data_IF_120249749191
#
_entry.id   IF_120249749191
#
_cell.length_a   1.000
_cell.length_b   1.000
_cell.length_c   1.000
_cell.angle_alpha   90.00
_cell.angle_beta   90.00
_cell.angle_gamma   90.00
#
_symmetry.space_group_name_H-M   'P 1'
#
loop_
_entity.id
_entity.type
_entity.pdbx_description
1 polymer ?
#
# COMPACT_ATOMS: atom_id res chain seq x y z
N UNK A 1 -12.49 11.49 -1.70
CA UNK A 1 -12.01 10.23 -2.16
C UNK A 1 -12.18 9.07 -1.22
N UNK A 2 -10.78 9.31 -0.39
CA UNK A 2 -10.71 8.09 0.78
C UNK A 2 -12.13 8.16 1.71
N UNK A 3 -12.64 9.13 2.17
CA UNK A 3 -14.03 9.06 3.18
C UNK A 3 -15.25 7.94 2.29
N UNK A 4 -15.22 8.59 1.11
CA UNK A 4 -16.22 7.28 0.22
C UNK A 4 -15.57 5.98 0.28
N UNK A 5 -14.31 5.79 0.04
CA UNK A 5 -14.11 4.42 0.16
C UNK A 5 -13.58 3.71 1.19
N UNK A 6 -13.27 4.52 2.40
CA UNK A 6 -13.61 3.95 3.74
C UNK A 6 -14.66 3.69 4.06
N UNK A 7 -15.85 4.44 3.96
CA UNK A 7 -17.34 3.79 4.18
C UNK A 7 -17.97 2.79 3.27
N UNK A 8 -17.77 2.55 2.12
CA UNK A 8 -17.49 1.35 1.75
C UNK A 8 -17.00 0.34 2.29
N UNK A 9 -16.02 0.26 2.71
CA UNK A 9 -15.34 -0.77 3.55
C UNK A 9 -15.75 -1.24 5.19
N UNK A 10 -16.23 0.26 5.35
CA UNK A 10 -16.66 -0.69 6.56
C UNK A 10 -18.39 -0.86 6.88
N UNK A 11 -18.66 -0.41 5.49
CA UNK A 11 -20.05 -1.25 5.71
C UNK A 11 -19.90 -2.92 4.98
N UNK A 12 -19.13 -3.11 4.39
CA UNK A 12 -18.91 -4.58 4.14
C UNK A 12 -18.22 -5.08 5.12
N UNK A 13 -17.25 -4.40 6.11
CA UNK A 13 -17.09 -5.11 7.48
C UNK A 13 -17.94 -5.75 8.50
N UNK A 14 -18.94 -4.78 8.10
CA UNK A 14 -20.59 -5.09 9.21
C UNK A 14 -20.75 -6.87 8.66
N UNK A 15 -21.27 -6.66 7.39
CA UNK A 15 -21.70 -7.63 6.75
C UNK A 15 -21.09 -8.68 6.84
N UNK A 16 -19.58 -8.66 6.67
CA UNK A 16 -18.68 -9.81 6.85
C UNK A 16 -18.67 -10.40 8.12
N UNK A 17 -18.71 -9.65 9.08
CA UNK A 17 -19.24 -10.32 10.56
C UNK A 17 -20.21 -10.76 11.00
N UNK A 18 -21.28 -10.33 9.85
CA UNK A 18 -22.48 -11.69 10.18
C UNK A 18 -22.37 -12.74 9.75
N UNK A 19 -21.96 -13.10 8.41
CA UNK A 19 -21.61 -13.79 7.60
C UNK A 19 -21.01 -14.70 8.14
N UNK A 20 -19.67 -14.26 8.41
CA UNK A 20 -18.50 -14.84 9.04
C UNK A 20 -18.38 -14.40 10.58
N UNK A 21 -18.86 -14.88 11.57
CA UNK A 21 -18.89 -14.71 13.32
C UNK A 21 -17.66 -15.44 13.45
N UNK A 22 -16.91 -16.60 12.75
CA UNK A 22 -14.89 -16.86 13.41
C UNK A 22 -14.37 -15.78 12.74
N UNK A 23 -14.62 -14.54 12.11
CA UNK A 23 -13.82 -13.66 11.40
C UNK A 23 -14.18 -12.09 12.17
N UNK A 24 -15.24 -12.45 13.42
CA UNK A 24 -15.44 -10.88 13.93
C UNK A 24 -14.46 -10.50 14.57
N UNK A 25 -13.84 -10.98 15.14
CA UNK A 25 -12.67 -10.05 15.76
C UNK A 25 -11.36 -9.80 14.99
N UNK A 26 -11.27 -10.26 13.59
CA UNK A 26 -10.76 -9.76 12.78
C UNK A 26 -11.01 -8.46 12.06
N UNK A 27 -12.50 -8.60 11.60
CA UNK A 27 -13.02 -7.44 11.25
C UNK A 27 -12.90 -6.15 11.93
N UNK A 28 -13.78 -6.37 13.22
CA UNK A 28 -13.88 -5.53 13.96
C UNK A 28 -12.29 -4.90 14.49
N UNK A 29 -11.17 -5.72 14.99
CA UNK A 29 -9.52 -5.30 15.15
C UNK A 29 -9.46 -4.12 14.06
N UNK A 30 -9.25 -5.31 12.54
CA UNK A 30 -8.65 -3.91 11.40
C UNK A 30 -9.36 -2.91 10.93
N UNK A 31 -10.71 -2.99 10.81
CA UNK A 31 -11.53 -1.76 10.72
C UNK A 31 -12.68 -1.43 10.99
N UNK A 32 -13.39 -2.37 12.44
CA UNK A 32 -14.89 -1.63 12.65
C UNK A 32 -14.24 -0.26 13.39
N UNK A 33 -13.16 -1.15 14.73
CA UNK A 33 -12.84 0.13 15.59
C UNK A 33 -12.04 1.30 15.18
N UNK A 34 -11.90 1.69 13.73
CA UNK A 34 -11.25 2.48 13.29
C UNK A 34 -11.99 3.53 13.13
N UNK A 35 -11.49 5.01 12.49
CA UNK A 35 -12.51 6.07 12.62
C UNK A 35 -12.19 6.31 10.70
N UNK A 36 -11.22 6.45 10.14
CA UNK A 36 -10.94 6.59 8.72
C UNK A 36 -10.26 5.14 8.24
N UNK A 37 -10.05 5.55 7.38
CA UNK A 37 -9.07 4.81 6.09
C UNK A 37 -7.59 4.56 7.02
N UNK A 38 -7.05 5.71 6.92
CA UNK A 38 -5.46 6.23 7.76
C UNK A 38 -5.35 5.46 9.22
N UNK A 39 -5.85 5.53 9.59
CA UNK A 39 -6.10 4.96 11.39
C UNK A 39 -5.95 3.07 10.97
N UNK A 40 -6.88 2.74 10.09
CA UNK A 40 -6.58 1.29 9.96
C UNK A 40 -5.82 0.75 8.98
N UNK A 41 -5.09 1.48 8.09
CA UNK A 41 -4.01 1.60 7.50
C UNK A 41 -2.68 1.06 8.19
N UNK A 42 -2.94 2.29 9.06
CA UNK A 42 -1.31 2.11 10.29
C UNK A 42 -1.21 1.04 11.12
N UNK A 43 -2.98 0.87 11.52
CA UNK A 43 -2.94 -0.71 12.65
C UNK A 43 -2.21 -2.05 11.46
N UNK A 44 -2.61 -1.76 10.58
CA UNK A 44 -2.36 -3.29 9.52
C UNK A 44 -0.86 -2.99 9.27
N UNK A 45 -0.59 -2.19 8.46
CA UNK A 45 1.02 -2.23 7.66
C UNK A 45 1.90 -2.05 9.27
N UNK A 46 1.45 -1.31 10.63
CA UNK A 46 2.84 -1.48 11.72
C UNK A 46 2.46 -3.38 12.35
N UNK A 47 1.32 -3.82 12.21
CA UNK A 47 1.72 -5.03 12.47
C UNK A 47 2.40 -6.42 11.60
N UNK A 48 2.15 -6.07 10.12
CA UNK A 48 2.96 -6.70 9.07
C UNK A 48 3.89 -6.97 9.00
N UNK A 49 5.04 -5.42 9.56
CA UNK A 49 6.35 -4.69 9.46
C UNK A 49 6.95 -5.46 10.93
N UNK A 50 6.28 -5.33 11.99
CA UNK A 50 6.40 -5.31 12.77
C UNK A 50 7.85 -6.70 13.05
N UNK A 51 8.70 -6.61 14.27
CA UNK A 51 9.47 -7.49 14.47
C UNK A 51 9.99 -7.43 15.96
N UNK A 52 11.29 -7.76 16.65
CA UNK A 52 11.48 -7.94 17.82
C UNK A 52 12.11 -6.63 18.04
N UNK A 53 12.78 -5.94 17.18
CA UNK A 53 13.44 -4.70 17.09
C UNK A 53 12.49 -3.80 17.74
N UNK A 54 11.88 -3.88 16.44
CA UNK A 54 10.67 -2.49 16.17
C UNK A 54 9.56 -3.55 16.27
N UNK A 55 8.65 -3.01 17.40
CA UNK A 55 7.49 -3.43 17.77
C UNK A 55 6.26 -2.82 17.20
N UNK A 56 4.90 -3.06 16.96
CA UNK A 56 3.73 -2.87 16.05
C UNK A 56 3.72 -1.66 16.61
N UNK A 57 3.11 -0.65 17.78
CA UNK A 57 3.37 0.52 18.43
C UNK A 57 4.78 1.41 18.31
N UNK A 58 5.67 1.28 17.70
CA UNK A 58 6.67 2.36 17.42
C UNK A 58 6.32 2.55 15.75
N UNK A 59 6.12 1.25 15.05
CA UNK A 59 5.76 1.58 13.87
C UNK A 59 4.60 2.05 13.21
N UNK A 60 3.57 2.10 14.56
CA UNK A 60 2.34 2.85 14.30
C UNK A 60 2.70 4.49 14.71
N UNK A 61 3.37 4.78 15.60
CA UNK A 61 3.54 6.48 15.83
C UNK A 61 4.76 6.99 14.21
N UNK A 62 5.47 6.14 14.10
CA UNK A 62 6.11 6.66 12.69
C UNK A 62 4.94 6.54 11.32
N UNK A 63 4.03 6.46 11.37
CA UNK A 63 3.14 5.90 10.31
C UNK A 63 2.25 6.77 10.18
N UNK A 64 1.91 7.17 11.64
CA UNK A 64 0.99 8.08 11.93
C UNK A 64 1.31 9.38 11.43
N UNK A 65 2.74 9.41 12.33
CA UNK A 65 2.88 10.94 12.31
C UNK A 65 3.23 11.48 10.34
N UNK A 66 3.90 10.20 9.67
CA UNK A 66 4.00 10.70 8.66
C UNK A 66 2.50 11.06 7.33
N UNK A 67 1.45 10.31 7.97
CA UNK A 67 0.16 10.42 7.71
C UNK A 67 -0.71 11.83 8.10
N UNK A 68 -0.07 12.28 9.24
CA UNK A 68 0.12 13.82 9.60
C UNK A 68 0.16 14.87 8.85
N UNK A 69 1.89 14.75 8.60
CA UNK A 69 2.46 15.39 7.95
C UNK A 69 2.13 15.16 6.16
N UNK A 70 2.01 14.23 5.37
CA UNK A 70 1.47 14.13 4.35
C UNK A 70 0.29 13.33 3.98
N UNK A 71 -0.95 13.95 4.48
CA UNK A 71 -2.10 13.16 4.12
C UNK A 71 -2.74 12.98 2.82
N UNK A 72 -1.99 13.16 2.07
CA UNK A 72 -2.40 13.11 0.20
C UNK A 72 -1.45 11.55 0.11
N UNK A 73 -1.10 11.10 1.32
CA UNK A 73 -0.58 9.71 1.13
C UNK A 73 -1.85 8.48 1.32
N UNK A 74 -2.90 8.94 2.35
CA UNK A 74 -4.25 8.48 2.31
C UNK A 74 -5.03 8.59 0.98
N UNK A 75 -5.32 9.58 0.85
CA UNK A 75 -5.56 9.90 -0.94
C UNK A 75 -5.41 9.17 -2.29
N UNK A 76 -4.18 8.92 -2.13
CA UNK A 76 -3.09 7.55 -3.27
C UNK A 76 -3.24 6.18 -2.72
N UNK A 77 -3.69 5.85 -1.41
CA UNK A 77 -4.03 4.78 -0.79
C UNK A 77 -5.85 4.73 -1.12
N UNK A 78 -6.67 5.52 -1.39
CA UNK A 78 -7.63 5.35 -1.31
C UNK A 78 -8.06 5.20 -3.65
N UNK A 79 -7.16 5.95 -3.93
CA UNK A 79 -6.77 5.52 -5.52
C UNK A 79 -6.28 4.43 -5.93
N UNK A 80 -5.63 3.71 -5.04
CA UNK A 80 -4.88 2.40 -5.16
C UNK A 80 -6.04 1.31 -4.83
N UNK A 81 -7.03 1.53 -3.92
CA UNK A 81 -8.12 0.88 -3.82
C UNK A 81 -9.07 0.75 -4.97
N UNK A 82 -9.57 1.63 -5.22
CA UNK A 82 -9.78 2.37 -6.82
C UNK A 82 -9.68 1.30 -7.46
N UNK A 83 -8.10 1.34 -7.99
CA UNK A 83 -7.46 1.01 -9.14
C UNK A 83 -7.56 -0.39 -8.75
N UNK A 84 -7.14 -0.99 -8.07
CA UNK A 84 -7.42 -2.76 -7.82
C UNK A 84 -8.77 -3.51 -8.49
N UNK A 85 -9.89 -2.58 -7.54
CA UNK A 85 -11.30 -2.70 -7.39
C UNK A 85 -11.70 -2.95 -8.89
N UNK A 86 -11.27 -1.92 -10.17
CA UNK A 86 -11.60 -1.96 -11.03
C UNK A 86 -10.99 -2.70 -12.23
N UNK A 87 -9.74 -2.92 -11.95
CA UNK A 87 -8.77 -3.77 -12.92
C UNK A 87 -9.15 -5.27 -12.82
N UNK A 88 -9.00 -5.94 -11.25
CA UNK A 88 -8.64 -7.14 -10.88
C UNK A 88 -10.11 -7.78 -10.69
N UNK A 89 -10.69 -8.69 -12.22
CA UNK A 89 -11.76 -9.06 -11.93
C UNK A 89 -12.24 -9.99 -10.51
N UNK A 90 -11.18 -10.05 -9.64
CA UNK A 90 -11.22 -11.36 -8.80
C UNK A 90 -11.42 -10.30 -7.46
N UNK A 91 -11.14 -9.08 -7.65
CA UNK A 91 -11.60 -8.33 -6.61
C UNK A 91 -12.96 -7.57 -6.44
N UNK A 92 -13.90 -7.84 -5.58
CA UNK A 92 -15.32 -7.60 -6.03
C UNK A 92 -15.79 -6.60 -4.43
N UNK A 93 -14.97 -6.69 -3.72
CA UNK A 93 -14.69 -6.07 -2.56
C UNK A 93 -13.53 -4.83 -1.93
N UNK A 94 -13.92 -3.44 -1.94
CA UNK A 94 -12.95 -2.83 -1.70
C UNK A 94 -12.76 -2.54 -0.24
N UNK A 95 -12.80 -3.53 0.54
CA UNK A 95 -12.09 -4.36 1.92
C UNK A 95 -10.95 -5.41 1.09
N UNK A 96 -11.20 -6.21 0.33
CA UNK A 96 -9.97 -6.78 -0.08
C UNK A 96 -8.44 -6.32 -0.25
N UNK A 97 -8.06 -5.33 -0.84
CA UNK A 97 -6.90 -4.50 -0.95
C UNK A 97 -6.48 -4.38 0.24
N UNK A 98 -7.11 -3.66 0.95
CA UNK A 98 -6.79 -3.04 2.83
C UNK A 98 -6.19 -4.32 3.30
N UNK A 99 -7.17 -5.57 2.96
CA UNK A 99 -7.09 -6.90 4.08
C UNK A 99 -5.98 -7.70 3.55
N UNK A 100 -6.12 -8.29 2.25
CA UNK A 100 -5.28 -8.93 2.30
C UNK A 100 -4.25 -8.84 1.24
N UNK A 101 -4.24 -7.82 0.23
CA UNK A 101 -3.19 -7.91 -1.09
C UNK A 101 -1.68 -7.16 -1.06
N UNK A 102 -0.72 -8.62 -0.35
CA UNK A 102 0.52 -8.06 -0.04
C UNK A 102 1.05 -6.61 -1.14
N UNK A 103 0.81 -6.68 -2.85
CA UNK A 103 0.95 -5.18 -3.49
C UNK A 103 0.32 -3.96 -3.07
N UNK A 104 -0.59 -4.02 -2.52
CA UNK A 104 -1.24 -3.01 -1.82
C UNK A 104 -0.67 -2.80 -0.95
N UNK A 105 -0.31 -3.49 0.18
CA UNK A 105 0.62 -3.17 1.48
C UNK A 105 1.77 -2.51 0.87
N UNK A 106 2.61 -3.79 0.25
CA UNK A 106 3.82 -3.04 -0.56
C UNK A 106 4.47 -1.57 -0.73
N UNK A 107 3.44 -1.15 -1.54
CA UNK A 107 2.59 0.35 -2.36
C UNK A 107 2.90 1.37 -0.96
N UNK A 108 2.07 0.83 -0.09
CA UNK A 108 1.41 2.10 0.92
C UNK A 108 2.68 2.33 1.65
N UNK A 109 2.82 1.03 2.38
CA UNK A 109 4.60 0.77 3.07
C UNK A 109 5.39 2.11 2.51
N UNK A 110 5.96 1.62 0.97
CA UNK A 110 6.49 2.32 0.34
C UNK A 110 6.49 3.83 0.52
N UNK A 111 5.22 4.69 0.66
CA UNK A 111 4.67 5.66 0.21
C UNK A 111 5.91 6.81 1.78
N UNK A 112 5.67 5.80 2.92
CA UNK A 112 5.71 5.88 4.04
C UNK A 112 7.58 6.29 4.16
N UNK A 113 7.96 5.19 3.49
CA UNK A 113 9.43 5.27 3.21
C UNK A 113 10.01 5.94 2.42
N UNK A 114 9.56 6.57 1.55
CA UNK A 114 9.44 7.50 0.87
C UNK A 114 9.33 8.92 1.13
N UNK A 115 8.34 9.14 2.08
CA UNK A 115 8.71 10.74 2.62
C UNK A 115 9.16 10.76 3.89
N UNK A 116 9.76 9.82 4.53
CA UNK A 116 10.95 9.72 5.34
C UNK A 116 12.51 9.40 4.57
N UNK A 117 12.44 9.20 3.19
CA UNK A 117 13.53 9.35 2.66
C UNK A 117 13.45 11.25 2.12
N UNK A 118 13.16 11.85 1.91
CA UNK A 118 12.71 13.23 1.71
C UNK A 118 12.76 13.87 2.52
N UNK A 119 12.64 13.45 4.03
CA UNK A 119 13.02 14.09 5.30
C UNK A 119 14.66 13.91 5.75
N UNK A 120 15.21 13.50 4.79
CA UNK A 120 16.62 12.87 5.47
C UNK A 120 16.86 11.71 6.61
N UNK A 121 15.60 11.31 6.42
CA UNK A 121 15.81 9.88 7.92
C UNK A 121 16.30 9.37 7.03
N UNK A 122 17.02 8.96 5.69
CA UNK A 122 17.42 7.50 5.19
C UNK A 122 17.71 6.51 5.90
N UNK A 123 18.62 6.19 6.76
CA UNK A 123 19.04 4.83 7.71
C UNK A 123 17.64 3.91 8.02
N UNK A 124 16.29 4.99 8.23
CA UNK A 124 15.06 4.45 8.86
C UNK A 124 14.11 3.90 7.92
N UNK A 125 14.47 4.82 6.54
CA UNK A 125 13.73 4.09 5.19
C UNK A 125 14.60 3.13 4.89
N UNK A 126 15.57 3.17 4.35
CA UNK A 126 16.04 1.88 4.26
C UNK A 126 16.10 0.32 5.35
N UNK A 127 16.17 1.18 6.17
CA UNK A 127 15.24 -0.04 7.56
C UNK A 127 13.78 -0.98 7.20
N UNK A 128 13.27 0.37 6.90
CA UNK A 128 11.69 -0.47 6.47
C UNK A 128 11.52 -0.81 5.51
N UNK A 129 12.69 -0.48 4.08
CA UNK A 129 12.21 -1.19 3.03
C UNK A 129 13.05 -2.53 3.22
N UNK A 130 13.83 -2.87 3.71
CA UNK A 130 14.07 -4.29 3.75
C UNK A 130 13.16 -4.88 4.83
N UNK A 131 12.55 -4.48 5.69
CA UNK A 131 11.07 -5.14 6.36
C UNK A 131 10.26 -5.60 5.39
N UNK A 132 9.81 -4.52 4.59
CA UNK A 132 8.52 -4.61 3.67
C UNK A 132 9.21 -5.81 2.48
N UNK A 133 10.51 -5.85 2.00
CA UNK A 133 10.79 -6.65 1.09
C UNK A 133 10.70 -8.14 1.89
N UNK A 134 11.03 -8.38 3.15
CA UNK A 134 10.78 -9.05 3.91
C UNK A 134 9.67 -9.90 3.96
N UNK A 135 9.05 -9.14 4.16
CA UNK A 135 6.99 -8.84 4.58
C UNK A 135 6.30 -9.28 3.23
N UNK A 136 6.78 -8.57 1.86
CA UNK A 136 5.58 -9.05 0.98
C UNK A 136 6.07 -9.14 -0.35
N UNK A 137 7.67 -9.43 0.14
CA UNK A 137 8.34 -10.16 -1.46
C UNK A 137 8.59 -8.65 -2.60
N UNK A 138 8.41 -7.52 -2.20
CA UNK A 138 8.28 -6.48 -3.00
C UNK A 138 9.38 -5.92 -3.09
N UNK A 139 11.05 -5.35 -3.57
CA UNK A 139 11.61 -4.35 -3.37
C UNK A 139 11.69 -2.88 -3.79
N UNK A 140 11.36 -2.05 -3.13
CA UNK A 140 10.88 -0.57 -3.33
C UNK A 140 11.75 0.24 -3.16
N UNK A 141 12.90 0.71 -3.46
CA UNK A 141 13.36 1.98 -2.93
C UNK A 141 13.14 3.35 -2.81
N UNK A 142 13.36 3.74 -1.75
CA UNK A 142 12.68 4.87 -1.08
C UNK A 142 13.21 5.78 -2.48
N UNK A 143 13.85 6.21 -2.64
CA UNK A 143 14.00 7.24 -3.36
C UNK A 143 13.41 7.46 -4.93
N UNK A 144 12.70 6.06 -5.30
CA UNK A 144 12.12 5.99 -6.35
C UNK A 144 10.38 6.53 -6.40
N UNK A 145 9.85 7.14 -7.56
CA UNK A 145 8.57 7.57 -7.81
C UNK A 145 7.69 6.89 -8.39
N UNK A 146 6.42 7.33 -7.10
CA UNK A 146 5.33 6.46 -7.74
C UNK A 146 4.03 7.21 -7.56
N UNK A 147 3.46 7.23 -8.56
CA UNK A 147 2.11 8.18 -9.06
C UNK A 147 1.25 7.48 -7.68
N UNK A 148 0.28 7.85 -8.12
CA UNK A 148 -1.11 7.13 -7.17
C UNK A 148 -2.31 6.13 -8.65
N UNK A 149 -3.61 5.27 -7.99
CA UNK A 149 -3.77 4.61 -8.82
C UNK A 149 -3.02 3.21 -9.37
N UNK A 150 -2.37 2.98 -8.35
CA UNK A 150 -0.89 1.48 -8.91
C UNK A 150 -1.65 0.25 -8.30
N UNK A 151 -1.48 -0.90 -9.35
CA UNK A 151 -1.95 -2.14 -8.98
C UNK A 151 -0.68 -2.78 -9.11
N UNK A 152 -0.40 -3.43 -7.73
CA UNK A 152 0.81 -4.47 -7.87
C UNK A 152 0.37 -5.69 -8.00
N UNK A 153 0.00 -6.45 -9.50
CA UNK A 153 -0.94 -8.03 -9.08
C UNK A 153 -0.11 -9.14 -8.48
N UNK A 154 -0.48 -9.80 -7.67
CA UNK A 154 -0.05 -10.88 -6.79
C UNK A 154 1.80 -10.16 -6.21
N UNK A 155 1.96 -9.32 -7.48
CA UNK A 155 3.37 -8.80 -6.35
C UNK A 155 4.54 -9.37 -6.15
N UNK A 156 4.52 -10.92 -6.09
CA UNK A 156 5.75 -11.56 -6.18
C UNK A 156 6.98 -11.20 -6.86
N UNK A 157 8.23 -10.80 -6.40
CA UNK A 157 9.11 -10.82 -7.06
C UNK A 157 9.32 -9.53 -7.69
N UNK A 158 8.65 -8.43 -7.29
CA UNK A 158 8.85 -7.15 -8.04
C UNK A 158 10.03 -6.21 -7.29
N UNK A 159 10.37 -5.91 -8.50
CA UNK A 159 11.65 -4.72 -7.79
C UNK A 159 11.52 -3.21 -8.50
N UNK A 160 11.62 -2.12 -7.97
CA UNK A 160 11.52 -0.54 -8.52
C UNK A 160 12.86 0.06 -7.82
N UNK A 161 14.17 0.25 -8.61
CA UNK A 161 14.77 0.72 -8.17
C UNK A 161 15.02 2.45 -7.85
N UNK A 162 16.00 2.61 -7.81
CA UNK A 162 16.15 4.36 -6.88
C UNK A 162 15.99 5.37 -7.95
N UNK A 163 15.80 4.99 -9.50
CA UNK A 163 15.51 5.86 -10.35
C UNK A 163 14.66 6.02 -11.08
N UNK A 164 13.98 4.96 -10.69
CA UNK A 164 12.52 4.26 -11.70
C UNK A 164 11.80 5.40 -11.01
N UNK A 165 10.44 5.68 -12.18
CA UNK A 165 9.65 6.57 -12.19
C UNK A 165 8.00 5.68 -12.77
N UNK A 166 7.35 5.52 -11.76
CA UNK A 166 5.87 4.80 -12.07
C UNK A 166 5.05 6.21 -12.23
N UNK A 167 4.41 6.03 -13.33
CA UNK A 167 3.56 7.25 -13.12
C UNK A 167 1.88 6.95 -12.91
N UNK A 168 0.83 7.75 -12.47
CA UNK A 168 -0.80 7.79 -12.21
C UNK A 168 -1.33 6.05 -13.11
N UNK A 169 -1.89 5.50 -12.70
CA UNK A 169 -3.18 4.65 -13.23
C UNK A 169 -1.88 3.39 -13.71
N UNK A 170 -1.14 2.94 -13.30
CA UNK A 170 0.24 1.69 -13.79
C UNK A 170 -0.48 0.43 -12.89
N UNK A 171 -0.71 -0.61 -13.96
CA UNK A 171 -0.66 -1.91 -13.54
C UNK A 171 0.85 -2.72 -13.37
N UNK A 172 0.98 -3.68 -12.66
CA UNK A 172 2.40 -4.40 -12.60
C UNK A 172 2.06 -5.52 -12.51
N UNK A 173 2.60 -6.52 -13.22
CA UNK A 173 2.50 -8.18 -12.65
C UNK A 173 3.40 -8.87 -11.82
N UNK A 174 3.56 -9.54 -10.86
CA UNK A 174 4.93 -10.46 -10.58
C UNK A 174 5.70 -10.24 -11.14
N UNK A 175 7.10 -10.43 -11.00
CA UNK A 175 8.12 -10.85 -11.43
C UNK A 175 9.08 -9.61 -12.15
N UNK A 176 8.49 -8.56 -12.28
CA UNK A 176 8.48 -7.58 -12.67
C UNK A 176 10.26 -6.65 -12.75
N UNK A 177 10.93 -6.39 -12.73
CA UNK A 177 12.61 -5.76 -12.65
C UNK A 177 12.14 -4.52 -13.14
N UNK A 178 12.30 -3.42 -12.52
CA UNK A 178 12.70 -1.92 -12.85
C UNK A 178 13.79 -1.31 -12.67
N UNK A 179 15.27 -2.10 -13.24
CA UNK A 179 15.77 -1.36 -12.88
C UNK A 179 16.51 -0.80 -14.24
N UNK A 180 17.25 0.75 -14.20
CA UNK A 180 17.28 1.45 -15.13
C UNK A 180 18.87 1.54 -15.25
N UNK A 181 19.74 0.89 -16.44
CA UNK A 181 21.24 0.74 -16.51
C UNK A 181 20.95 2.77 -16.87
N UNK A 182 21.68 3.53 -16.35
CA UNK A 182 22.51 4.87 -17.10
C UNK A 182 21.31 5.50 -17.34
N UNK A 183 21.00 6.85 -17.21
CA UNK A 183 20.11 8.09 -17.64
C UNK A 183 18.88 7.41 -18.58
N UNK A 184 17.57 8.19 -18.25
CA UNK A 184 16.28 8.30 -18.63
C UNK A 184 15.41 7.29 -19.23
N UNK A 185 15.17 5.85 -18.91
CA UNK A 185 14.22 5.35 -19.25
C UNK A 185 13.29 5.15 -18.56
N UNK A 186 11.83 6.33 -19.24
CA UNK A 186 10.37 6.13 -18.64
C UNK A 186 10.35 4.87 -19.25
N UNK A 187 9.83 3.41 -18.30
CA UNK A 187 9.26 2.22 -18.76
C UNK A 187 7.81 2.85 -18.68
N UNK A 188 7.09 2.81 -19.53
CA UNK A 188 5.65 3.05 -19.58
C UNK A 188 5.14 1.16 -19.42
N UNK A 189 4.60 0.61 -18.34
CA UNK A 189 4.36 -0.87 -18.86
C UNK A 189 2.61 -0.43 -18.12
N UNK A 190 1.98 -0.64 -19.53
CA UNK A 190 0.36 -0.48 -19.62
C UNK A 190 -0.46 0.32 -19.29
N UNK A 191 -0.65 1.52 -19.54
CA UNK A 191 -1.73 2.29 -19.39
C UNK A 191 -2.91 1.33 -20.34
N UNK A 192 -3.87 0.73 -18.51
CA UNK A 192 -4.94 0.43 -19.33
C UNK A 192 -5.78 1.56 -19.55
N UNK A 193 -5.85 2.15 -20.76
CA UNK A 193 -7.56 2.85 -21.02
C UNK A 193 -8.81 2.32 -21.23
N UNK A 194 -9.48 2.00 -20.68
CA UNK A 194 -11.06 1.93 -20.72
C UNK A 194 -11.05 2.44 -22.04
N UNK A 195 -11.57 1.92 -23.13
CA UNK A 195 -11.81 2.42 -24.44
C UNK A 195 -13.46 2.24 -24.08
N UNK A 196 -13.98 3.81 -24.02
CA UNK A 196 -15.12 4.54 -24.43
C UNK A 196 -16.36 3.47 -24.67
#
# INVERSE_FOLDING_TARGET
MSSTVWQNIRQEAKELVDNEPMLASFFHSTILKHHNLGSALSYILANKLANTIMPAIALREIIEETYQEKPSIIECAAFDIQAVRQRDPAVELWSTPLLYLKGFHAIQSYRITHHLWQQNRKALAIYLQNQISVAFDVDIHPAAKIGHGIMFDHATGIVVGETSVIENNVSILQGVTQEVPEKNVVIVIQKFVKAS
#
